data_IF_045947189875
#
_entry.id   IF_045947189875
#
_cell.length_a   1.000
_cell.length_b   1.000
_cell.length_c   1.000
_cell.angle_alpha   90.00
_cell.angle_beta   90.00
_cell.angle_gamma   90.00
#
_symmetry.space_group_name_H-M   'P 1'
#
loop_
_entity.id
_entity.type
_entity.pdbx_description
1 polymer ?
#
# COMPACT_ATOMS: atom_id res chain seq x y z
N UNK A 1 67.59 -3.43 -22.97
CA UNK A 1 66.61 -2.50 -21.53
C UNK A 1 65.76 -1.54 -21.85
N UNK A 2 65.79 -0.43 -22.25
CA UNK A 2 64.40 0.18 -22.72
C UNK A 2 63.59 -0.43 -23.77
N UNK A 3 63.83 -0.88 -25.14
CA UNK A 3 63.19 -1.38 -25.71
C UNK A 3 62.64 -2.77 -25.16
N UNK A 4 63.16 -3.50 -24.59
CA UNK A 4 62.47 -4.69 -23.73
C UNK A 4 61.66 -4.57 -23.06
N UNK A 5 61.71 -3.52 -21.99
CA UNK A 5 60.49 -3.21 -21.18
C UNK A 5 59.62 -2.84 -22.10
N UNK A 6 59.26 -1.65 -23.27
CA UNK A 6 58.27 -1.08 -23.83
C UNK A 6 58.15 -2.73 -25.00
N UNK A 7 59.04 -3.57 -25.15
CA UNK A 7 57.67 -4.54 -25.71
C UNK A 7 57.14 -5.69 -25.00
N UNK A 8 58.06 -5.97 -23.98
CA UNK A 8 56.49 -6.14 -22.29
C UNK A 8 55.70 -5.70 -21.67
N UNK A 9 55.88 -3.86 -22.24
CA UNK A 9 54.69 -3.44 -22.08
C UNK A 9 53.24 -3.49 -22.66
N UNK A 10 53.74 -3.99 -24.13
CA UNK A 10 52.98 -3.51 -25.15
C UNK A 10 52.45 -5.72 -25.07
N UNK A 11 53.05 -6.03 -24.76
CA UNK A 11 52.34 -8.07 -24.66
C UNK A 11 51.38 -7.73 -23.40
N UNK A 12 51.68 -7.19 -22.42
CA UNK A 12 51.33 -7.45 -21.28
C UNK A 12 49.62 -6.43 -21.80
N UNK A 13 50.10 -5.40 -22.00
CA UNK A 13 48.82 -4.27 -22.53
C UNK A 13 47.94 -5.39 -23.60
N UNK A 14 48.03 -6.06 -24.58
CA UNK A 14 47.35 -6.76 -25.30
C UNK A 14 46.56 -8.15 -24.51
N UNK A 15 47.21 -8.60 -23.68
CA UNK A 15 47.00 -9.59 -22.70
C UNK A 15 45.52 -9.14 -22.17
N UNK A 16 45.91 -8.18 -21.42
CA UNK A 16 44.55 -7.01 -20.54
C UNK A 16 43.52 -6.82 -21.55
N UNK A 17 43.52 -6.87 -22.76
CA UNK A 17 42.78 -6.02 -23.85
C UNK A 17 41.82 -7.66 -24.10
N UNK A 18 42.35 -8.54 -24.14
CA UNK A 18 41.93 -10.10 -25.01
C UNK A 18 41.59 -10.82 -23.24
N UNK A 19 41.75 -10.25 -22.02
CA UNK A 19 41.07 -11.07 -20.98
C UNK A 19 39.22 -10.95 -20.95
N UNK A 20 38.27 -11.59 -21.12
CA UNK A 20 37.25 -11.42 -21.21
C UNK A 20 36.47 -11.45 -19.72
N UNK A 21 37.35 -11.99 -19.03
CA UNK A 21 36.41 -12.37 -17.91
C UNK A 21 37.47 -12.14 -16.40
N UNK A 22 36.56 -12.26 -15.52
CA UNK A 22 37.60 -12.08 -14.35
C UNK A 22 38.97 -13.21 -13.87
N UNK A 23 39.05 -14.03 -14.19
CA UNK A 23 39.80 -15.52 -14.17
C UNK A 23 40.75 -15.26 -15.01
N UNK A 24 40.68 -14.67 -16.28
CA UNK A 24 41.72 -14.23 -17.25
C UNK A 24 42.39 -13.52 -16.61
N UNK A 25 41.86 -11.70 -16.61
CA UNK A 25 42.22 -10.55 -16.15
C UNK A 25 43.13 -10.50 -14.80
N UNK A 26 42.84 -11.81 -13.71
CA UNK A 26 43.56 -12.44 -12.60
C UNK A 26 44.65 -12.84 -13.23
N UNK A 27 44.54 -14.17 -14.01
CA UNK A 27 45.66 -14.90 -14.48
C UNK A 27 46.87 -13.57 -15.23
N UNK A 28 46.41 -12.58 -15.81
CA UNK A 28 47.19 -11.55 -16.41
C UNK A 28 48.03 -10.67 -15.43
N UNK A 29 47.03 -10.56 -13.93
CA UNK A 29 47.79 -9.90 -12.67
C UNK A 29 48.88 -10.54 -12.02
N UNK A 30 48.72 -11.65 -11.94
CA UNK A 30 49.44 -12.89 -11.64
C UNK A 30 50.83 -12.67 -12.57
N UNK A 31 50.46 -13.10 -13.97
CA UNK A 31 51.29 -13.16 -14.44
C UNK A 31 52.38 -11.79 -14.44
N UNK A 32 51.70 -10.96 -14.79
CA UNK A 32 52.50 -9.70 -14.84
C UNK A 32 53.48 -9.14 -13.24
N UNK A 33 52.22 -8.91 -12.37
CA UNK A 33 52.61 -8.25 -11.17
C UNK A 33 52.48 -9.11 -9.95
N UNK A 34 52.56 -10.51 -10.15
CA UNK A 34 52.86 -11.70 -9.09
C UNK A 34 54.01 -11.66 -8.23
N UNK A 35 54.34 -12.32 -7.40
CA UNK A 35 56.12 -12.45 -6.85
C UNK A 35 56.60 -13.12 -7.70
N UNK A 36 56.36 -13.76 -8.59
CA UNK A 36 57.66 -14.54 -9.73
C UNK A 36 57.02 -13.76 -11.16
N UNK A 37 56.07 -12.39 -11.11
CA UNK A 37 55.26 -12.11 -12.62
C UNK A 37 56.74 -11.30 -13.18
N UNK A 38 56.64 -11.13 -14.61
CA UNK A 38 57.68 -10.40 -15.59
C UNK A 38 57.99 -9.27 -15.17
N UNK A 39 57.21 -8.54 -14.89
CA UNK A 39 57.52 -7.17 -14.75
C UNK A 39 57.98 -6.67 -12.92
N UNK A 40 57.60 -7.51 -12.05
CA UNK A 40 58.32 -8.19 -10.36
C UNK A 40 59.78 -8.35 -10.79
N UNK A 41 60.05 -9.20 -11.99
CA UNK A 41 61.58 -9.75 -12.02
C UNK A 41 62.08 -8.57 -12.81
N UNK A 42 61.69 -7.91 -13.18
CA UNK A 42 62.25 -6.84 -13.66
C UNK A 42 62.58 -5.85 -12.63
N UNK A 43 61.80 -5.46 -11.82
CA UNK A 43 62.12 -4.46 -10.65
C UNK A 43 63.06 -5.38 -9.86
N UNK A 44 63.56 -6.75 -9.54
CA UNK A 44 64.33 -7.34 -8.78
C UNK A 44 65.65 -7.00 -9.55
N UNK A 45 65.62 -6.75 -10.90
CA UNK A 45 67.37 -6.95 -11.30
C UNK A 45 68.15 -5.22 -10.89
N UNK A 46 66.63 -4.42 -10.61
CA UNK A 46 67.69 -2.66 -10.05
C UNK A 46 68.32 -3.21 -8.77
N UNK A 47 68.27 -4.40 -8.31
CA UNK A 47 68.82 -4.85 -6.71
C UNK A 47 70.28 -5.19 -6.86
N UNK A 48 70.72 -5.13 -8.60
CA UNK A 48 71.95 -5.59 -8.45
C UNK A 48 72.78 -4.38 -9.69
N UNK A 49 71.96 -3.47 -10.26
CA UNK A 49 72.72 -2.48 -11.30
C UNK A 49 73.72 -1.19 -10.42
N UNK A 50 74.42 -0.65 -11.11
CA UNK A 50 75.16 0.41 -10.71
C UNK A 50 74.25 1.57 -10.55
N UNK A 51 74.76 2.44 -9.35
CA UNK A 51 73.77 3.86 -8.70
C UNK A 51 73.32 4.56 -10.43
N UNK A 52 74.52 4.46 -11.23
CA UNK A 52 73.77 5.30 -12.63
C UNK A 52 72.55 4.40 -13.63
N UNK A 53 73.11 3.28 -13.63
CA UNK A 53 72.35 2.72 -14.09
C UNK A 53 71.18 2.57 -13.24
N UNK A 54 70.43 3.13 -12.06
CA UNK A 54 69.40 2.53 -11.21
C UNK A 54 68.81 4.01 -11.57
N UNK A 55 69.59 4.90 -11.36
CA UNK A 55 69.25 6.29 -12.18
C UNK A 55 68.25 6.41 -12.95
N UNK A 56 68.37 5.48 -14.15
CA UNK A 56 67.95 5.55 -15.41
C UNK A 56 66.78 4.40 -15.20
N UNK A 57 67.02 3.50 -15.35
CA UNK A 57 66.34 2.17 -15.08
C UNK A 57 65.11 2.01 -13.88
N UNK A 58 65.31 2.61 -13.09
CA UNK A 58 64.49 2.56 -11.88
C UNK A 58 63.08 3.43 -12.03
N UNK A 59 62.98 4.63 -12.32
CA UNK A 59 61.87 5.18 -12.49
C UNK A 59 61.20 4.68 -14.33
N UNK A 60 61.64 4.23 -15.00
CA UNK A 60 61.54 3.23 -16.21
C UNK A 60 60.31 2.20 -15.87
N UNK A 61 60.67 1.15 -14.84
CA UNK A 61 60.05 0.50 -14.44
C UNK A 61 59.20 0.65 -13.64
N UNK A 62 59.03 1.40 -12.69
CA UNK A 62 58.31 1.98 -11.79
C UNK A 62 57.32 2.54 -12.67
N UNK A 63 57.34 3.35 -13.35
CA UNK A 63 56.59 3.96 -14.73
C UNK A 63 55.37 2.37 -15.61
N UNK A 64 56.27 1.47 -15.57
CA UNK A 64 56.06 0.07 -16.43
C UNK A 64 54.89 -0.51 -15.50
N UNK A 65 55.07 -0.80 -14.57
CA UNK A 65 53.94 -1.14 -13.15
C UNK A 65 53.11 -0.52 -12.95
N UNK A 66 53.16 1.05 -12.94
CA UNK A 66 52.14 1.90 -12.43
C UNK A 66 51.37 1.54 -13.50
N UNK A 67 51.87 2.15 -14.59
CA UNK A 67 50.70 1.67 -16.07
C UNK A 67 50.07 0.36 -16.26
N UNK A 68 50.78 -0.53 -15.97
CA UNK A 68 50.38 -1.93 -15.99
C UNK A 68 49.17 -2.38 -14.64
N UNK A 69 49.64 -2.03 -13.72
CA UNK A 69 48.55 -1.74 -13.06
C UNK A 69 47.15 -0.79 -13.17
N UNK A 70 47.71 0.32 -14.02
CA UNK A 70 46.33 1.34 -13.77
C UNK A 70 45.45 0.38 -14.58
N UNK A 71 46.06 -0.30 -16.14
CA UNK A 71 45.35 -0.92 -17.43
C UNK A 71 44.33 -2.34 -16.92
N UNK A 72 45.24 -2.92 -15.88
CA UNK A 72 44.32 -4.34 -14.82
C UNK A 72 42.89 -3.62 -14.46
N UNK A 73 43.12 -2.33 -13.37
CA UNK A 73 42.58 -1.73 -12.80
C UNK A 73 41.15 -1.41 -13.66
N UNK A 74 41.87 -0.38 -14.89
CA UNK A 74 40.51 -0.19 -15.54
C UNK A 74 39.81 -1.05 -16.43
N UNK A 75 40.65 -1.60 -16.78
CA UNK A 75 39.63 -3.65 -17.46
C UNK A 75 38.78 -4.16 -16.34
N UNK A 76 39.52 -4.28 -14.97
CA UNK A 76 38.65 -4.83 -14.33
C UNK A 76 37.38 -3.90 -13.95
N UNK A 77 37.14 -2.66 -13.38
CA UNK A 77 35.67 -1.91 -13.97
C UNK A 77 34.87 -2.28 -14.78
N UNK A 78 35.28 -2.27 -16.20
CA UNK A 78 34.76 -2.69 -17.23
C UNK A 78 34.17 -4.61 -17.48
N UNK A 79 34.78 -5.79 -16.55
CA UNK A 79 34.63 -6.81 -16.51
C UNK A 79 33.53 -6.60 -15.68
N UNK A 80 33.83 -6.32 -14.21
CA UNK A 80 32.61 -5.71 -13.27
C UNK A 80 31.75 -5.48 -13.21
N UNK A 81 31.46 -4.51 -14.36
CA UNK A 81 29.89 -3.52 -14.58
C UNK A 81 29.28 -4.63 -15.68
N UNK A 82 29.84 -5.06 -16.78
CA UNK A 82 29.60 -6.41 -17.50
C UNK A 82 28.53 -7.39 -16.66
N UNK A 83 29.48 -8.01 -15.86
CA UNK A 83 28.92 -8.91 -15.24
C UNK A 83 27.77 -8.27 -14.12
N UNK A 84 27.80 -7.35 -13.01
CA UNK A 84 26.82 -6.50 -13.05
C UNK A 84 25.40 -6.09 -13.61
N UNK A 85 25.57 -5.92 -14.86
CA UNK A 85 24.76 -5.13 -15.76
C UNK A 85 23.74 -6.89 -16.30
N UNK A 86 24.67 -7.57 -16.44
CA UNK A 86 24.10 -9.04 -16.77
C UNK A 86 23.14 -9.84 -15.70
N UNK A 87 23.61 -9.56 -14.57
CA UNK A 87 22.69 -10.06 -13.36
C UNK A 87 22.05 -9.18 -13.53
N UNK A 88 21.78 -7.61 -13.55
CA UNK A 88 20.61 -6.79 -13.05
C UNK A 88 19.60 -7.06 -14.12
N UNK A 89 19.88 -7.72 -15.88
CA UNK A 89 19.02 -8.05 -16.35
C UNK A 89 18.48 -9.24 -16.22
N UNK A 90 18.90 -10.26 -15.77
CA UNK A 90 18.38 -11.60 -15.17
C UNK A 90 17.60 -11.25 -13.97
N UNK A 91 17.73 -10.83 -13.56
CA UNK A 91 16.90 -10.48 -12.22
C UNK A 91 16.11 -9.17 -11.77
N UNK A 92 15.23 -9.00 -13.32
CA UNK A 92 14.74 -8.12 -13.70
C UNK A 92 13.26 -8.29 -13.69
N UNK A 93 12.10 -7.60 -12.39
CA UNK A 93 11.14 -8.38 -12.71
C UNK A 93 9.99 -7.25 -13.57
N UNK A 94 8.80 -7.97 -13.29
CA UNK A 94 7.62 -7.07 -13.55
C UNK A 94 6.57 -6.58 -12.74
N UNK A 95 7.49 -5.57 -12.36
CA UNK A 95 6.80 -4.22 -11.25
C UNK A 95 5.27 -3.91 -11.96
N UNK A 96 4.47 -4.58 -12.99
CA UNK A 96 3.24 -4.47 -13.06
C UNK A 96 2.20 -5.38 -12.62
N UNK A 97 2.90 -6.52 -12.30
CA UNK A 97 2.33 -7.65 -11.61
C UNK A 97 1.31 -7.81 -10.47
N UNK A 98 0.32 -7.97 -10.40
CA UNK A 98 -0.99 -7.64 -9.57
C UNK A 98 -0.43 -8.05 -8.26
N UNK A 99 -0.23 -7.95 -6.91
CA UNK A 99 -0.18 -8.00 -5.96
C UNK A 99 -1.18 -9.07 -5.35
N UNK A 100 -0.69 -10.39 -5.09
CA UNK A 100 -1.95 -10.63 -4.33
C UNK A 100 -2.61 -10.08 -3.08
N UNK A 101 -3.81 -9.10 -3.22
CA UNK A 101 -4.57 -8.36 -2.75
C UNK A 101 -5.39 -9.38 -1.81
N UNK A 102 -5.17 -9.82 -0.63
CA UNK A 102 -6.23 -10.34 0.13
C UNK A 102 -7.32 -9.86 0.18
N UNK A 103 -8.54 -10.31 -0.46
CA UNK A 103 -9.86 -9.32 0.44
C UNK A 103 -10.49 -9.60 1.60
N UNK A 104 -9.53 -9.89 2.36
CA UNK A 104 -10.01 -9.38 4.01
C UNK A 104 -9.07 -8.34 4.50
N UNK A 105 -8.26 -7.56 3.97
CA UNK A 105 -7.53 -6.70 4.28
C UNK A 105 -8.29 -5.61 3.78
N UNK A 106 -9.23 -5.58 2.59
CA UNK A 106 -10.36 -4.22 2.13
C UNK A 106 -11.26 -4.00 2.95
N UNK A 107 -11.32 -2.79 3.77
CA UNK A 107 -12.71 -3.03 4.85
C UNK A 107 -13.92 -2.21 3.22
N UNK A 108 -15.27 -2.92 3.63
CA UNK A 108 -16.15 -2.18 3.31
C UNK A 108 -16.79 -2.10 3.73
N UNK A 109 -18.22 -0.68 3.66
CA UNK A 109 -19.22 0.21 4.21
C UNK A 109 -20.23 -0.79 3.80
N UNK A 110 -21.19 -0.79 4.39
CA UNK A 110 -22.64 -1.55 4.04
C UNK A 110 -23.13 -0.65 3.42
N UNK A 111 -23.63 -1.22 1.97
CA UNK A 111 -24.68 -0.78 0.83
C UNK A 111 -25.40 0.23 1.78
N UNK A 112 -26.18 -0.51 2.51
CA UNK A 112 -27.78 0.45 3.34
C UNK A 112 -27.11 1.70 4.41
N UNK A 113 -25.40 1.12 4.85
CA UNK A 113 -25.41 2.52 5.82
C UNK A 113 -24.01 3.75 4.86
N UNK A 114 -23.98 3.37 3.36
CA UNK A 114 -23.70 4.43 2.40
C UNK A 114 -25.08 5.01 1.54
N UNK A 115 -26.33 4.27 1.88
CA UNK A 115 -27.46 5.13 0.89
C UNK A 115 -27.85 5.83 2.30
N UNK A 116 -27.73 5.59 3.47
CA UNK A 116 -28.39 6.64 4.83
C UNK A 116 -27.41 7.71 4.36
N UNK A 117 -26.10 7.68 4.57
CA UNK A 117 -25.09 8.61 4.92
C UNK A 117 -25.34 9.83 3.58
N UNK A 118 -25.26 9.52 2.17
CA UNK A 118 -25.94 10.04 1.23
C UNK A 118 -27.16 10.89 1.11
N UNK A 119 -28.15 9.96 1.91
CA UNK A 119 -29.55 11.02 1.83
C UNK A 119 -29.48 11.67 3.12
N UNK A 120 -28.60 11.92 4.43
CA UNK A 120 -28.07 12.24 5.01
C UNK A 120 -27.33 13.49 4.53
N UNK A 121 -26.09 13.44 3.98
CA UNK A 121 -25.59 14.37 2.85
C UNK A 121 -26.64 15.51 2.34
N UNK A 122 -27.36 14.93 1.50
CA UNK A 122 -28.10 15.85 0.73
C UNK A 122 -28.71 16.69 1.54
N UNK A 123 -29.55 16.05 2.48
CA UNK A 123 -30.67 16.83 3.33
C UNK A 123 -29.98 17.77 4.13
N UNK A 124 -29.14 17.20 4.93
CA UNK A 124 -27.86 18.78 4.67
C UNK A 124 -27.47 19.44 4.14
N UNK A 125 -27.34 19.41 2.90
CA UNK A 125 -27.06 20.50 2.47
C UNK A 125 -28.14 21.83 2.16
N UNK A 126 -29.36 20.65 1.99
CA UNK A 126 -30.76 21.85 2.32
C UNK A 126 -30.93 22.89 3.41
N UNK A 127 -30.35 22.03 4.74
CA UNK A 127 -30.44 22.78 6.23
C UNK A 127 -31.48 21.74 7.04
N UNK A 128 -31.24 20.69 7.15
CA UNK A 128 -32.18 19.53 7.24
C UNK A 128 -31.53 18.98 8.51
N UNK A 129 -31.38 18.78 10.03
CA UNK A 129 -30.90 18.01 11.02
C UNK A 129 -30.96 16.86 11.28
N UNK A 130 -30.26 15.80 11.47
CA UNK A 130 -30.35 14.60 12.27
C UNK A 130 -31.27 14.62 13.21
N UNK A 131 -32.07 13.81 13.38
CA UNK A 131 -33.25 13.29 14.73
C UNK A 131 -32.90 11.78 14.92
N UNK A 132 -32.56 11.14 16.25
CA UNK A 132 -32.74 9.63 16.95
C UNK A 132 -33.14 9.49 17.33
N UNK A 133 -33.87 8.37 17.64
CA UNK A 133 -34.86 8.24 18.60
C UNK A 133 -35.07 6.30 18.62
N UNK A 134 -35.26 5.95 20.35
CA UNK A 134 -35.22 4.71 20.38
C UNK A 134 -35.70 3.74 19.69
N UNK A 135 -35.81 2.48 19.19
CA UNK A 135 -36.68 0.94 18.61
C UNK A 135 -37.47 0.85 19.13
N UNK A 136 -37.74 0.77 20.68
CA UNK A 136 -38.40 0.19 21.06
C UNK A 136 -39.56 1.68 21.47
N UNK A 137 -40.87 1.25 21.19
CA UNK A 137 -41.45 2.60 21.23
C UNK A 137 -42.98 2.18 22.22
N UNK A 138 -43.32 3.35 23.19
CA UNK A 138 -44.27 3.26 23.16
C UNK A 138 -45.68 3.15 22.00
N UNK A 139 -47.12 2.45 22.16
CA UNK A 139 -48.17 2.78 21.83
C UNK A 139 -48.83 3.60 21.37
N UNK A 140 -48.31 4.64 21.69
CA UNK A 140 -48.52 6.07 21.88
C UNK A 140 -47.45 6.62 20.93
N UNK A 141 -46.47 6.77 20.81
CA UNK A 141 -45.39 7.57 20.20
C UNK A 141 -45.31 6.54 18.63
N UNK A 142 -46.02 5.43 19.00
CA UNK A 142 -45.82 4.69 17.81
C UNK A 142 -46.95 4.74 16.99
N UNK A 143 -48.00 5.28 17.54
CA UNK A 143 -49.30 5.20 16.47
C UNK A 143 -50.55 6.25 17.01
N UNK A 144 -51.32 6.40 18.81
CA UNK A 144 -51.75 7.09 18.93
C UNK A 144 -51.70 8.85 18.66
N UNK A 145 -50.21 9.40 18.63
CA UNK A 145 -50.01 10.30 18.60
C UNK A 145 -49.92 10.93 17.06
N UNK A 146 -50.28 9.99 15.67
CA UNK A 146 -50.21 9.69 14.60
C UNK A 146 -50.72 9.37 13.66
N UNK A 147 -52.17 9.81 14.63
CA UNK A 147 -53.73 9.54 14.43
C UNK A 147 -54.11 8.43 14.01
N UNK A 148 -53.46 7.29 14.56
CA UNK A 148 -53.64 6.04 14.40
C UNK A 148 -54.25 5.44 15.59
N UNK A 149 -55.72 5.65 15.80
CA UNK A 149 -56.23 4.37 16.69
C UNK A 149 -56.55 3.49 17.07
N UNK A 150 -56.51 2.95 18.38
CA UNK A 150 -56.72 1.47 18.40
C UNK A 150 -57.11 0.91 17.44
N UNK A 151 -58.39 0.99 17.02
CA UNK A 151 -59.49 0.12 15.73
C UNK A 151 -58.53 0.18 14.36
N UNK A 152 -57.59 1.49 14.07
CA UNK A 152 -57.38 1.40 12.83
C UNK A 152 -56.91 0.02 12.21
N UNK A 153 -56.65 -0.18 11.23
CA UNK A 153 -55.98 -1.72 10.49
C UNK A 153 -54.65 -1.83 10.76
N UNK A 154 -54.28 -0.65 10.94
CA UNK A 154 -52.30 -0.52 10.95
C UNK A 154 -52.03 -0.99 12.37
N UNK A 155 -52.86 -1.01 13.24
CA UNK A 155 -52.26 -1.35 14.70
C UNK A 155 -52.52 -3.29 14.76
N UNK A 156 -52.64 -3.60 13.53
CA UNK A 156 -53.39 -5.23 13.51
C UNK A 156 -51.99 -5.88 14.48
N UNK A 157 -52.30 -7.06 15.08
CA UNK A 157 -51.18 -7.71 15.32
C UNK A 157 -50.26 -8.34 14.58
N UNK A 158 -50.84 -8.46 12.96
CA UNK A 158 -49.81 -8.99 11.46
C UNK A 158 -48.68 -8.41 11.77
N UNK A 159 -48.96 -7.55 11.90
CA UNK A 159 -47.41 -6.75 10.88
C UNK A 159 -46.62 -6.13 11.95
N UNK A 160 -46.60 -5.86 13.57
CA UNK A 160 -46.26 -5.20 14.47
C UNK A 160 -45.29 -6.27 15.74
N UNK A 161 -44.32 -6.39 16.32
CA UNK A 161 -44.00 -6.68 17.11
C UNK A 161 -44.27 -5.88 18.63
N UNK A 162 -45.49 -6.66 18.94
CA UNK A 162 -46.07 -6.64 20.39
C UNK A 162 -44.95 -7.67 21.39
N UNK A 163 -44.99 -6.68 22.71
CA UNK A 163 -43.46 -7.05 23.62
C UNK A 163 -44.98 -7.50 24.72
N UNK A 164 -44.37 -8.54 25.03
CA UNK A 164 -45.44 -8.66 26.79
C UNK A 164 -44.42 -7.49 27.55
N UNK A 165 -45.82 -7.32 28.30
CA UNK A 165 -45.57 -6.43 29.38
C UNK A 165 -45.27 -6.85 30.64
N UNK A 166 -43.87 -6.88 31.22
CA UNK A 166 -43.99 -7.41 32.43
C UNK A 166 -44.60 -6.89 33.47
N UNK A 167 -45.34 -5.76 33.98
CA UNK A 167 -45.90 -5.21 34.80
C UNK A 167 -46.90 -4.14 34.55
N UNK A 168 -48.27 -3.84 34.90
CA UNK A 168 -49.14 -2.53 34.59
C UNK A 168 -48.90 -1.52 33.89
N UNK A 169 -48.04 -1.82 32.47
CA UNK A 169 -48.03 -1.02 31.92
C UNK A 169 -48.70 -1.44 29.96
N UNK A 170 -48.57 -0.92 29.41
CA UNK A 170 -49.45 -0.96 28.22
C UNK A 170 -47.91 -1.23 27.16
N UNK A 171 -48.67 -2.85 26.48
CA UNK A 171 -46.97 -3.37 25.80
C UNK A 171 -46.36 -2.63 25.46
N UNK A 172 -45.35 -2.63 25.03
CA UNK A 172 -44.16 -1.82 24.08
C UNK A 172 -43.97 -2.43 22.71
N UNK A 173 -43.87 -1.71 21.83
CA UNK A 173 -43.76 -1.71 20.22
C UNK A 173 -42.31 -1.86 19.96
N UNK A 174 -41.80 -2.23 19.05
CA UNK A 174 -40.43 -2.69 18.04
C UNK A 174 -41.26 -1.25 17.02
N UNK A 175 -40.58 0.08 16.91
CA UNK A 175 -41.13 0.87 16.04
C UNK A 175 -41.38 0.41 14.36
N UNK A 176 -42.44 0.56 13.84
CA UNK A 176 -42.98 0.42 12.58
C UNK A 176 -41.73 1.15 11.34
N UNK A 177 -41.76 2.35 11.73
CA UNK A 177 -41.62 3.09 10.92
C UNK A 177 -41.21 3.97 12.00
N UNK A 178 -40.18 5.67 11.44
CA UNK A 178 -38.92 6.31 12.36
C UNK A 178 -40.04 7.65 12.73
N UNK A 179 -41.21 7.56 12.31
CA UNK A 179 -42.06 9.21 12.62
C UNK A 179 -42.50 9.16 14.44
N UNK A 180 -42.04 8.16 15.41
CA UNK A 180 -41.87 8.02 16.84
C UNK A 180 -41.10 9.64 16.87
N UNK A 181 -40.10 9.46 16.19
CA UNK A 181 -38.86 10.53 16.59
C UNK A 181 -39.44 11.96 16.24
N UNK A 182 -40.27 12.02 15.28
CA UNK A 182 -40.97 13.27 14.38
C UNK A 182 -42.03 14.37 15.82
N UNK A 183 -42.54 13.17 16.41
CA UNK A 183 -43.07 13.19 17.71
C UNK A 183 -42.76 13.89 18.79
N UNK A 184 -41.58 13.04 19.09
CA UNK A 184 -40.70 13.47 20.34
C UNK A 184 -39.87 14.59 20.17
N UNK A 185 -39.53 14.90 18.92
CA UNK A 185 -38.64 15.88 18.56
C UNK A 185 -39.87 17.37 18.61
N UNK A 186 -40.62 17.11 18.05
CA UNK A 186 -42.25 18.35 18.25
C UNK A 186 -42.22 18.62 19.37
N UNK A 187 -42.19 17.47 20.36
CA UNK A 187 -42.52 17.85 22.28
C UNK A 187 -41.41 18.25 22.54
N UNK A 188 -40.62 18.08 22.58
CA UNK A 188 -39.06 18.67 23.01
C UNK A 188 -38.57 19.90 22.68
N UNK A 189 -38.92 20.32 21.60
CA UNK A 189 -38.44 21.97 21.09
C UNK A 189 -39.99 22.91 20.06
N UNK A 190 -39.51 23.99 19.88
CA UNK A 190 -40.20 24.21 19.03
C UNK A 190 -40.21 25.26 17.70
N UNK A 191 -41.17 25.37 17.16
CA UNK A 191 -40.96 25.51 15.41
C UNK A 191 -39.85 26.15 15.36
N UNK A 192 -39.24 26.54 14.03
CA UNK A 192 -39.21 25.86 13.08
C UNK A 192 -38.55 24.36 13.15
N UNK A 193 -39.50 23.56 12.53
CA UNK A 193 -38.82 22.06 12.31
C UNK A 193 -38.35 21.88 10.99
N UNK A 194 -37.22 21.46 11.16
CA UNK A 194 -36.59 20.81 9.42
C UNK A 194 -35.35 19.81 9.92
N UNK A 195 -35.67 18.42 9.91
CA UNK A 195 -35.23 17.04 10.06
C UNK A 195 -35.03 16.16 9.39
N UNK A 196 -34.24 15.26 9.10
CA UNK A 196 -35.02 13.82 9.17
C UNK A 196 -34.51 12.74 10.05
N UNK A 197 -35.02 11.66 10.18
CA UNK A 197 -34.69 10.76 10.87
C UNK A 197 -34.96 9.21 10.26
N UNK A 198 -33.16 8.76 10.68
CA UNK A 198 -33.20 7.86 9.38
C UNK A 198 -33.05 6.46 10.78
N UNK A 199 -33.33 5.33 10.57
CA UNK A 199 -33.52 4.59 11.33
C UNK A 199 -33.83 2.62 10.94
N UNK A 200 -33.62 1.65 11.94
CA UNK A 200 -34.07 0.47 12.13
C UNK A 200 -35.71 0.46 12.05
N UNK A 201 -36.37 -0.18 11.22
CA UNK A 201 -37.75 -0.05 11.58
C UNK A 201 -37.98 -1.76 11.57
N UNK A 202 -39.02 -2.01 12.15
CA UNK A 202 -39.29 -3.68 12.12
C UNK A 202 -41.09 -3.61 12.08
N UNK A 203 -41.23 -5.15 10.99
CA UNK A 203 -42.26 -5.45 11.00
C UNK A 203 -42.30 -6.90 11.14
N UNK A 204 -43.42 -7.76 11.17
CA UNK A 204 -43.92 -9.10 11.55
C UNK A 204 -44.06 -9.59 10.05
N UNK A 205 -42.74 -9.13 9.00
CA UNK A 205 -43.09 -10.05 7.79
C UNK A 205 -41.56 -10.47 7.39
N UNK A 206 -41.68 -11.82 6.52
CA UNK A 206 -40.31 -12.14 6.16
C UNK A 206 -40.44 -13.17 5.15
N UNK A 207 -39.95 -13.21 3.73
CA UNK A 207 -40.07 -13.67 3.21
C UNK A 207 -38.84 -13.17 1.56
N UNK A 208 -39.19 -13.58 0.54
CA UNK A 208 -37.67 -13.29 -0.45
C UNK A 208 -37.81 -11.74 -0.92
N UNK A 209 -38.51 -10.91 -0.28
CA UNK A 209 -38.78 -9.46 -0.51
C UNK A 209 -38.69 -8.83 0.72
N UNK A 210 -39.43 -9.16 1.97
CA UNK A 210 -39.71 -8.34 3.02
C UNK A 210 -38.47 -8.79 3.61
N UNK A 211 -37.78 -8.30 5.05
CA UNK A 211 -36.86 -9.09 6.33
C UNK A 211 -37.54 -8.03 7.42
N UNK A 212 -37.90 -8.41 8.72
CA UNK A 212 -38.31 -8.78 9.61
C UNK A 212 -37.99 -6.57 10.51
N UNK A 213 -36.66 -7.04 9.67
CA UNK A 213 -35.88 -5.96 10.26
C UNK A 213 -35.68 -4.90 8.91
N UNK A 214 -35.87 -3.72 8.52
CA UNK A 214 -35.24 -2.93 7.81
C UNK A 214 -34.87 -1.50 7.96
N UNK A 215 -34.53 -0.98 7.00
CA UNK A 215 -34.06 0.99 7.60
C UNK A 215 -34.97 2.09 6.77
N UNK A 216 -35.67 2.87 7.08
CA UNK A 216 -36.54 4.02 6.81
C UNK A 216 -35.59 5.23 7.31
N UNK A 217 -35.77 6.04 6.01
CA UNK A 217 -35.87 8.08 6.16
C UNK A 217 -37.30 8.60 6.19
N UNK A 218 -37.31 9.18 7.22
CA UNK A 218 -38.55 9.89 7.10
C UNK A 218 -37.86 11.35 6.92
N UNK A 219 -38.42 12.29 6.47
CA UNK A 219 -38.25 13.85 6.37
C UNK A 219 -39.36 14.82 7.19
N UNK A 220 -39.16 15.59 8.10
CA UNK A 220 -40.28 16.65 8.32
C UNK A 220 -39.85 18.14 8.38
N UNK A 221 -40.39 18.83 7.93
CA UNK A 221 -40.30 20.51 7.82
C UNK A 221 -41.72 20.69 7.86
N UNK A 222 -41.76 22.18 9.09
CA UNK A 222 -42.44 22.26 9.56
C UNK A 222 -42.46 23.83 9.89
#
# INVERSE_FOLDING_TARGET
>A
MSADAKKLEAEILAAIDVADDAAALEAVRVGALGKKGSVSALLKTLGGMTPEERQINGPLFNVLRDTIAAAIGAKKTIIDAAALNARLAEETLDMTLPLEADPQFEGRIHPVAQVMEEIAAIFADMGFDVAEGPDIESQFYNFTALNIPEAHPARQMHDTFYMQAEEEGAPLVLRTHTSPVQVRTMQDSAPPFRFIAPGRTYRCDSDQTHTPMFHQVEGLVV
#
